data_IF_637580471422
#
_entry.id   IF_637580471422
#
_cell.length_a   1.000
_cell.length_b   1.000
_cell.length_c   1.000
_cell.angle_alpha   90.00
_cell.angle_beta   90.00
_cell.angle_gamma   90.00
#
_symmetry.space_group_name_H-M   'P 1'
#
loop_
_entity.id
_entity.type
_entity.pdbx_description
1 polymer ?
#
# COMPACT_ATOMS: atom_id res chain seq x y z
N UNK A 1 13.20 -25.04 -16.16
CA UNK A 1 12.16 -24.62 -15.26
C UNK A 1 12.71 -23.25 -14.22
N UNK A 2 12.69 -22.24 -14.79
CA UNK A 2 13.05 -21.13 -13.71
C UNK A 2 12.07 -21.10 -12.63
N UNK A 3 12.12 -21.00 -11.54
CA UNK A 3 11.29 -20.83 -10.97
C UNK A 3 11.27 -19.03 -10.55
N UNK A 4 9.94 -18.24 -11.25
CA UNK A 4 9.85 -16.96 -10.73
C UNK A 4 9.30 -16.68 -9.08
N UNK A 5 10.93 -16.79 -8.68
CA UNK A 5 10.68 -15.88 -6.94
C UNK A 5 9.86 -14.70 -6.94
N UNK A 6 9.11 -14.73 -6.48
CA UNK A 6 7.90 -13.70 -6.00
C UNK A 6 9.19 -12.21 -5.52
N UNK A 7 8.89 -10.87 -6.03
CA UNK A 7 9.56 -10.08 -5.47
C UNK A 7 10.07 -10.12 -3.82
N UNK A 8 11.05 -10.48 -3.71
CA UNK A 8 11.56 -10.08 -2.75
C UNK A 8 11.42 -8.98 -1.88
N UNK A 9 10.86 -8.14 -0.96
CA UNK A 9 10.67 -7.01 -0.13
C UNK A 9 11.98 -5.92 -1.11
N UNK A 10 12.53 -4.42 -1.55
CA UNK A 10 13.51 -4.65 -1.58
C UNK A 10 14.16 -4.18 -0.64
N UNK A 11 15.99 -4.76 -0.95
CA UNK A 11 16.35 -5.25 0.42
C UNK A 11 17.03 -3.95 0.76
N UNK A 12 16.25 -3.26 1.70
CA UNK A 12 16.95 -1.79 2.65
C UNK A 12 18.17 -2.34 3.18
N UNK A 13 18.55 -1.53 3.83
CA UNK A 13 20.26 -2.15 4.16
C UNK A 13 18.93 -2.55 5.90
N UNK A 14 19.61 -3.41 6.73
CA UNK A 14 18.89 -3.74 7.74
C UNK A 14 19.02 -2.75 8.85
N UNK A 15 20.51 -1.85 8.84
CA UNK A 15 20.36 -0.96 9.76
C UNK A 15 19.29 0.38 9.15
N UNK A 16 19.03 0.69 7.96
CA UNK A 16 17.64 1.79 7.58
C UNK A 16 16.64 0.93 7.83
N UNK A 17 16.51 0.57 7.92
CA UNK A 17 14.73 -0.81 8.03
C UNK A 17 14.80 -0.75 9.81
N UNK A 18 15.73 -1.08 10.36
CA UNK A 18 15.80 -0.74 12.01
C UNK A 18 15.44 0.25 12.69
N UNK A 19 16.39 1.35 11.87
CA UNK A 19 16.09 2.83 12.26
C UNK A 19 15.27 3.64 11.69
N UNK A 20 14.10 3.07 10.82
CA UNK A 20 12.88 3.63 10.33
C UNK A 20 11.94 2.48 11.30
N UNK A 21 11.74 1.64 11.87
CA UNK A 21 11.09 0.74 12.62
C UNK A 21 10.73 1.74 14.61
N UNK A 22 12.17 1.81 14.51
CA UNK A 22 12.62 2.59 16.15
C UNK A 22 11.72 3.55 15.74
N UNK A 23 11.77 4.68 15.11
CA UNK A 23 11.21 6.25 14.74
C UNK A 23 10.15 5.49 15.37
N UNK A 24 9.32 4.52 14.04
CA UNK A 24 7.48 4.74 13.98
C UNK A 24 7.84 3.91 15.40
N UNK A 25 8.20 2.89 15.81
CA UNK A 25 7.79 2.66 17.74
C UNK A 25 7.66 3.63 18.43
N UNK A 26 8.39 5.01 18.36
CA UNK A 26 8.86 5.87 19.70
C UNK A 26 7.91 7.13 19.37
N UNK A 27 7.76 7.23 18.09
CA UNK A 27 6.58 8.45 17.85
C UNK A 27 5.27 8.39 16.74
N UNK A 28 5.35 6.84 16.78
CA UNK A 28 4.23 5.97 16.16
C UNK A 28 3.70 6.62 14.90
N UNK A 29 4.13 7.73 14.64
CA UNK A 29 4.40 7.98 13.21
C UNK A 29 5.81 8.49 12.56
N UNK A 30 5.86 8.69 11.28
CA UNK A 30 7.11 8.87 10.79
C UNK A 30 6.58 9.89 9.17
N UNK A 31 7.44 10.91 8.93
CA UNK A 31 6.50 11.60 7.89
C UNK A 31 7.74 10.98 6.43
N UNK A 32 7.55 10.93 5.65
CA UNK A 32 8.04 10.06 3.84
C UNK A 32 9.85 11.28 3.53
N UNK A 33 9.46 12.06 3.97
CA UNK A 33 10.85 13.15 4.50
C UNK A 33 12.01 12.39 5.19
N UNK A 34 11.41 12.28 6.38
CA UNK A 34 12.58 11.41 7.59
C UNK A 34 12.68 10.35 6.97
N UNK A 35 11.89 9.35 5.93
CA UNK A 35 12.18 8.08 5.73
C UNK A 35 13.39 8.07 4.34
N UNK A 36 13.23 9.37 3.94
CA UNK A 36 13.72 9.66 2.35
C UNK A 36 15.54 9.91 3.40
N UNK A 37 15.61 10.95 4.59
CA UNK A 37 16.52 11.15 5.17
C UNK A 37 17.43 10.26 5.31
N UNK A 38 17.01 9.00 6.25
CA UNK A 38 17.52 8.09 6.46
C UNK A 38 17.98 7.20 6.13
N UNK A 39 17.10 6.94 4.61
CA UNK A 39 17.37 5.68 3.58
C UNK A 39 18.86 6.35 2.96
N UNK A 40 19.08 7.63 2.69
CA UNK A 40 19.90 8.37 2.09
C UNK A 40 21.43 8.76 2.98
N UNK A 41 20.94 8.29 3.98
CA UNK A 41 22.10 8.28 5.42
C UNK A 41 22.77 7.33 5.52
N UNK A 42 22.06 5.72 4.51
CA UNK A 42 22.33 4.75 4.61
C UNK A 42 22.89 3.96 3.25
N UNK A 43 23.24 5.06 2.74
CA UNK A 43 23.95 5.12 1.59
C UNK A 43 22.74 4.39 0.30
N UNK A 44 21.44 4.27 0.88
CA UNK A 44 20.25 3.95 -0.26
C UNK A 44 20.26 4.28 -1.60
N UNK A 45 21.08 4.29 -2.51
CA UNK A 45 20.82 4.61 -4.06
C UNK A 45 20.54 4.40 -5.14
N UNK A 46 20.33 4.21 -6.26
CA UNK A 46 19.81 3.74 -7.32
C UNK A 46 20.53 3.95 -8.49
N UNK A 47 20.47 2.53 -9.67
CA UNK A 47 20.95 3.13 -10.92
C UNK A 47 20.13 4.24 -11.46
N UNK A 48 20.82 5.14 -12.18
CA UNK A 48 19.64 6.28 -12.81
C UNK A 48 18.80 6.03 -14.24
N UNK A 49 19.44 4.77 -14.89
CA UNK A 49 18.40 4.37 -16.34
C UNK A 49 17.65 3.35 -15.12
N UNK A 50 17.47 2.55 -14.68
CA UNK A 50 17.01 1.60 -13.70
C UNK A 50 15.80 2.48 -13.53
N UNK A 51 16.10 3.92 -12.51
CA UNK A 51 15.11 4.25 -12.10
C UNK A 51 14.23 5.53 -13.03
N UNK A 52 14.61 5.70 -14.09
CA UNK A 52 14.16 6.53 -15.40
C UNK A 52 12.93 5.55 -15.60
N UNK A 53 13.72 4.28 -15.79
CA UNK A 53 12.70 3.15 -16.11
C UNK A 53 11.55 3.02 -15.29
N UNK A 54 12.03 2.66 -13.98
CA UNK A 54 10.63 2.57 -13.17
C UNK A 54 10.31 3.46 -12.82
N UNK A 55 10.17 4.66 -13.27
CA UNK A 55 9.55 5.98 -13.49
C UNK A 55 8.37 5.86 -14.74
N UNK A 56 9.07 5.64 -16.30
CA UNK A 56 8.57 5.49 -16.99
C UNK A 56 7.32 4.26 -16.54
N UNK A 57 7.45 3.35 -16.03
CA UNK A 57 6.48 2.25 -16.00
C UNK A 57 5.59 2.58 -14.88
N UNK A 58 5.71 3.37 -13.76
CA UNK A 58 5.20 4.27 -12.82
C UNK A 58 3.43 4.87 -13.77
N UNK A 59 4.42 5.96 -14.78
CA UNK A 59 3.45 6.91 -15.02
C UNK A 59 2.61 6.03 -16.17
N UNK A 60 3.01 4.74 -16.86
CA UNK A 60 2.22 3.81 -17.67
C UNK A 60 0.98 3.11 -16.43
N UNK A 61 1.34 2.74 -15.39
CA UNK A 61 0.80 2.02 -14.62
C UNK A 61 -0.11 2.90 -14.20
N UNK A 62 -0.04 3.83 -13.82
CA UNK A 62 -1.14 5.65 -13.09
C UNK A 62 -2.08 5.57 -14.77
N UNK A 63 -1.95 5.70 -15.67
CA UNK A 63 -2.25 5.29 -16.91
C UNK A 63 -3.48 4.37 -16.94
N UNK A 64 -2.84 3.22 -17.20
CA UNK A 64 -4.04 2.28 -17.25
C UNK A 64 -5.00 2.20 -15.64
N UNK A 65 -4.83 2.71 -14.83
CA UNK A 65 -5.77 2.65 -13.62
C UNK A 65 -6.60 3.53 -13.46
N UNK A 66 -6.35 4.39 -14.34
CA UNK A 66 -7.44 5.69 -14.72
C UNK A 66 -8.50 4.77 -15.94
N UNK A 67 -8.44 4.33 -16.58
CA UNK A 67 -9.29 3.78 -17.58
C UNK A 67 -10.54 2.71 -17.00
N UNK A 68 -11.83 2.82 -17.23
CA UNK A 68 -12.98 2.92 -16.37
C UNK A 68 -13.85 2.37 -17.39
N UNK A 69 -15.17 1.57 -17.08
CA UNK A 69 -15.93 1.65 -18.19
C UNK A 69 -17.13 2.72 -17.97
N UNK A 70 -17.99 2.98 -18.32
CA UNK A 70 -19.04 3.83 -18.32
C UNK A 70 -19.77 3.43 -17.28
N UNK A 71 -19.70 2.82 -16.37
CA UNK A 71 -20.30 2.62 -14.81
C UNK A 71 -19.24 2.80 -13.93
N UNK A 72 -17.87 3.43 -14.51
CA UNK A 72 -16.86 3.58 -13.40
C UNK A 72 -16.01 2.92 -12.84
N UNK A 73 -16.50 1.15 -13.40
CA UNK A 73 -15.54 0.50 -13.00
C UNK A 73 -14.17 0.20 -13.30
N UNK A 74 -13.37 -0.15 -13.34
CA UNK A 74 -11.76 -0.43 -13.79
C UNK A 74 -12.01 -1.54 -14.92
N UNK A 75 -11.90 -0.91 -16.21
CA UNK A 75 -12.09 -1.73 -17.37
C UNK A 75 -10.64 -2.87 -17.89
N UNK A 76 -9.17 -2.04 -17.25
CA UNK A 76 -8.08 -2.52 -17.77
C UNK A 76 -7.60 -3.32 -16.20
N UNK A 77 -6.82 -4.44 -15.98
CA UNK A 77 -6.28 -4.40 -15.12
C UNK A 77 -5.03 -5.12 -15.33
N UNK A 78 -4.01 -4.94 -14.61
CA UNK A 78 -2.62 -5.80 -14.76
C UNK A 78 -2.23 -7.12 -14.94
N UNK A 79 -2.09 -8.04 -15.70
CA UNK A 79 -1.95 -9.27 -15.71
C UNK A 79 -0.36 -9.82 -15.38
N UNK A 80 -0.44 -10.96 -15.43
CA UNK A 80 1.22 -11.38 -14.60
C UNK A 80 2.28 -11.53 -16.55
N UNK A 81 3.06 -10.80 -15.78
CA UNK A 81 4.78 -10.65 -16.68
C UNK A 81 4.25 -9.16 -17.26
N UNK A 82 3.55 -8.31 -16.39
CA UNK A 82 3.77 -7.14 -17.22
C UNK A 82 2.84 -6.24 -18.18
N UNK A 83 2.05 -7.24 -18.15
CA UNK A 83 1.23 -7.22 -19.29
C UNK A 83 -0.06 -6.73 -18.72
N UNK A 84 -1.13 -5.17 -19.38
CA UNK A 84 -2.15 -5.17 -19.04
C UNK A 84 -3.45 -5.55 -19.78
N UNK A 85 -4.17 -6.26 -19.04
CA UNK A 85 -5.38 -6.76 -20.16
C UNK A 85 -6.94 -5.82 -19.99
N UNK A 86 -7.87 -5.54 -21.19
CA UNK A 86 -9.15 -5.52 -20.83
C UNK A 86 -10.16 -6.30 -20.15
N UNK A 87 -10.55 -6.65 -19.10
CA UNK A 87 -11.19 -7.75 -18.74
C UNK A 87 -12.59 -8.32 -19.69
N UNK A 88 -13.10 -7.63 -20.39
CA UNK A 88 -14.23 -8.13 -20.69
C UNK A 88 -13.71 -8.88 -22.05
N UNK A 89 -12.53 -8.12 -22.54
CA UNK A 89 -12.03 -8.89 -24.28
C UNK A 89 -10.73 -9.88 -23.52
N UNK A 90 -10.77 -10.29 -22.32
CA UNK A 90 -9.65 -11.24 -22.27
C UNK A 90 -9.65 -12.61 -22.49
N UNK A 91 -9.60 -13.46 -23.43
CA UNK A 91 -9.57 -14.72 -24.45
C UNK A 91 -8.89 -15.63 -23.16
N UNK A 92 -7.89 -15.28 -22.04
CA UNK A 92 -7.31 -16.27 -21.17
C UNK A 92 -8.03 -16.71 -20.06
N UNK A 93 -8.56 -17.26 -19.68
CA UNK A 93 -8.87 -18.21 -18.40
C UNK A 93 -7.95 -17.92 -17.00
N UNK A 94 -6.94 -18.37 -17.23
CA UNK A 94 -6.30 -18.54 -16.42
C UNK A 94 -5.44 -17.29 -15.91
N UNK A 95 -4.88 -16.53 -16.82
CA UNK A 95 -5.11 -14.97 -16.53
C UNK A 95 -6.06 -13.95 -15.54
N UNK A 96 -7.49 -14.61 -16.16
CA UNK A 96 -8.59 -13.75 -15.69
C UNK A 96 -8.94 -14.51 -13.72
N UNK A 97 -8.57 -15.87 -13.76
CA UNK A 97 -8.07 -16.67 -13.00
C UNK A 97 -7.32 -16.23 -11.55
N UNK A 98 -6.50 -15.50 -12.39
CA UNK A 98 -5.14 -15.04 -11.45
C UNK A 98 -5.15 -13.82 -11.25
N UNK A 99 -6.30 -12.67 -11.90
CA UNK A 99 -6.28 -11.34 -11.60
C UNK A 99 -7.50 -11.27 -10.58
N UNK A 100 -8.69 -12.41 -10.34
CA UNK A 100 -9.93 -12.50 -9.69
C UNK A 100 -9.17 -12.86 -8.20
N UNK A 101 -7.85 -13.65 -7.81
CA UNK A 101 -7.59 -13.84 -7.15
C UNK A 101 -6.82 -12.99 -6.14
N UNK A 102 -5.87 -12.36 -7.12
CA UNK A 102 -5.55 -10.84 -6.82
C UNK A 102 -6.08 -10.18 -5.81
N UNK A 103 -7.44 -9.91 -6.49
CA UNK A 103 -8.74 -8.52 -6.19
C UNK A 103 -9.00 -9.00 -4.73
N UNK A 104 -9.72 -10.77 -4.75
CA UNK A 104 -9.60 -11.15 -3.59
C UNK A 104 -9.00 -11.60 -2.07
N UNK A 105 -7.69 -11.12 -2.58
CA UNK A 105 -6.58 -11.41 -1.59
C UNK A 105 -6.72 -9.79 -1.42
N UNK A 106 -6.69 -8.78 -1.98
CA UNK A 106 -6.51 -7.25 -1.38
C UNK A 106 -7.91 -7.30 -1.20
N UNK A 107 -8.86 -7.39 -1.67
CA UNK A 107 -10.00 -7.13 -0.52
C UNK A 107 -10.10 -7.74 0.92
N UNK A 108 -9.53 -8.86 1.09
CA UNK A 108 -9.33 -9.70 2.38
C UNK A 108 -8.52 -8.97 3.40
N UNK A 109 -7.21 -8.03 2.78
CA UNK A 109 -6.14 -7.15 3.24
C UNK A 109 -6.55 -6.03 3.63
N UNK A 110 -7.66 -5.13 2.97
CA UNK A 110 -8.29 -3.92 2.95
C UNK A 110 -9.07 -4.25 4.20
N UNK A 111 -10.12 -4.91 4.38
CA UNK A 111 -11.03 -5.30 4.76
C UNK A 111 -10.68 -5.91 6.19
N UNK A 112 -9.34 -6.20 6.89
CA UNK A 112 -8.79 -6.29 8.00
C UNK A 112 -8.00 -4.94 8.21
N UNK A 113 -7.76 -4.34 7.40
CA UNK A 113 -7.13 -2.96 8.08
C UNK A 113 -8.38 -2.25 8.17
N UNK A 114 -9.09 -1.79 7.88
CA UNK A 114 -10.46 -1.13 7.87
C UNK A 114 -11.46 -1.05 9.61
N UNK A 115 -11.02 -2.61 9.72
CA UNK A 115 -11.27 -3.26 11.46
C UNK A 115 -10.80 -2.40 12.21
N UNK A 116 -9.04 -2.41 11.55
CA UNK A 116 -8.34 -1.59 12.68
C UNK A 116 -8.83 -0.30 12.95
N UNK A 117 -8.95 0.33 11.86
CA UNK A 117 -9.28 1.70 11.79
C UNK A 117 -10.42 1.70 12.41
N UNK A 118 -11.63 1.08 12.07
CA UNK A 118 -12.72 1.30 13.35
C UNK A 118 -13.01 1.01 14.58
N UNK A 119 -11.77 0.01 14.98
CA UNK A 119 -11.83 -0.51 16.30
C UNK A 119 -10.99 1.28 17.01
N UNK A 120 -10.15 1.97 16.35
CA UNK A 120 -9.39 2.97 16.77
C UNK A 120 -10.43 4.15 16.69
N UNK A 121 -11.30 4.40 16.01
CA UNK A 121 -12.02 5.33 15.83
C UNK A 121 -12.95 5.13 17.09
N UNK A 122 -13.87 3.81 17.01
CA UNK A 122 -14.80 3.64 18.35
C UNK A 122 -14.63 4.01 19.68
N UNK A 123 -13.19 3.40 19.72
CA UNK A 123 -12.58 3.66 21.17
C UNK A 123 -11.87 5.09 21.41
N UNK A 124 -11.73 6.29 20.37
CA UNK A 124 -11.34 7.26 20.54
C UNK A 124 -12.66 8.06 20.93
N UNK A 125 -13.99 7.74 19.97
CA UNK A 125 -15.39 8.53 20.83
C UNK A 125 -15.36 8.01 21.89
N UNK A 126 -15.36 6.94 22.30
CA UNK A 126 -16.06 6.47 23.30
C UNK A 126 -15.20 7.08 24.50
N UNK A 127 -13.83 7.49 24.36
CA UNK A 127 -12.69 7.64 25.46
C UNK A 127 -13.18 9.12 26.06
N UNK A 128 -13.50 10.07 24.51
CA UNK A 128 -13.57 11.26 25.03
C UNK A 128 -15.43 11.46 25.34
N UNK A 129 -16.05 10.79 25.20
CA UNK A 129 -17.33 10.76 25.53
C UNK A 129 -17.40 10.77 27.18
N UNK A 130 -16.54 9.50 27.79
CA UNK A 130 -15.99 9.61 28.81
C UNK A 130 -15.32 10.81 29.98
N UNK A 131 -14.23 11.08 29.26
CA UNK A 131 -13.33 12.23 30.03
C UNK A 131 -14.12 13.50 29.71
N UNK A 132 -15.53 13.59 29.10
CA UNK A 132 -16.45 14.52 28.77
C UNK A 132 -17.05 14.69 30.23
N UNK A 133 -17.72 13.68 30.77
CA UNK A 133 -18.75 13.35 31.61
C UNK A 133 -17.78 13.80 32.86
N UNK A 134 -16.68 12.81 32.99
CA UNK A 134 -15.88 13.03 34.32
C UNK A 134 -15.78 14.46 34.74
N UNK A 135 -15.12 15.69 33.58
CA UNK A 135 -15.57 16.84 33.97
C UNK A 135 -16.44 17.78 34.44
N UNK A 136 -17.49 16.76 34.12
CA UNK A 136 -18.61 18.05 34.26
C UNK A 136 -19.36 17.33 35.98
N UNK A 137 -18.90 15.95 36.01
CA UNK A 137 -18.82 15.66 37.46
C UNK A 137 -18.20 15.86 38.85
N UNK A 138 -16.81 16.48 38.43
CA UNK A 138 -15.93 16.81 38.72
C UNK A 138 -15.70 18.74 39.87
N UNK A 139 -16.78 19.47 38.44
CA UNK A 139 -17.26 20.65 38.90
C UNK A 139 -18.21 21.45 40.05
N UNK A 140 -19.02 20.61 40.31
CA UNK A 140 -20.20 20.81 41.42
C UNK A 140 -19.94 20.51 43.23
#
# INVERSE_FOLDING_TARGET
MSQKKSPSPPTLPPDAQREILDRLSAETRINSQEIAAILKRHGVCGDMDALQDAYRKRLGQRLMSTIRDETGKREVLAASGGEYVIVDCCNDPQKLKAIRHRIQAQMNGLDVSAGKVRKRVRFLEHFASWVRKETSDGAA
#
